data_IF_830332216965
#
_entry.id   IF_830332216965
#
_cell.length_a   1.000
_cell.length_b   1.000
_cell.length_c   1.000
_cell.angle_alpha   90.00
_cell.angle_beta   90.00
_cell.angle_gamma   90.00
#
_symmetry.space_group_name_H-M   'P 1'
#
loop_
_entity.id
_entity.type
_entity.pdbx_description
1 polymer ?
#
# COMPACT_ATOMS: atom_id res chain seq x y z
N UNK A 1 -10.40 36.69 -59.94
CA UNK A 1 -11.89 36.34 -59.72
C UNK A 1 -12.32 36.00 -58.72
N UNK A 2 -12.59 36.82 -57.40
CA UNK A 2 -14.06 37.12 -57.10
C UNK A 2 -14.50 36.04 -56.87
N UNK A 3 -15.06 36.38 -55.66
CA UNK A 3 -15.54 35.11 -54.71
C UNK A 3 -15.77 34.89 -52.91
N UNK A 4 -16.10 36.02 -52.35
CA UNK A 4 -17.42 35.81 -51.73
C UNK A 4 -16.57 35.55 -50.53
N UNK A 5 -16.76 35.68 -49.19
CA UNK A 5 -17.55 36.81 -48.46
C UNK A 5 -18.44 36.34 -47.47
N UNK A 6 -18.18 36.73 -46.16
CA UNK A 6 -19.17 37.34 -44.95
C UNK A 6 -18.37 37.68 -43.59
N UNK A 7 -18.88 38.53 -43.04
CA UNK A 7 -19.07 39.16 -42.26
C UNK A 7 -19.65 38.57 -40.75
N UNK A 8 -18.95 38.78 -40.08
CA UNK A 8 -19.68 38.80 -38.21
C UNK A 8 -19.02 39.37 -37.43
N UNK A 9 -19.20 40.86 -37.13
CA UNK A 9 -18.77 41.42 -35.44
C UNK A 9 -19.87 40.63 -35.12
N UNK A 10 -19.81 40.27 -33.15
CA UNK A 10 -20.51 39.83 -32.07
C UNK A 10 -19.06 40.43 -31.31
N UNK A 11 -19.44 41.72 -30.69
CA UNK A 11 -18.97 42.81 -28.72
C UNK A 11 -20.22 41.94 -28.30
N UNK A 12 -19.29 40.65 -27.55
CA UNK A 12 -20.27 39.74 -26.26
C UNK A 12 -19.46 39.92 -25.15
N UNK A 13 -19.85 40.76 -24.12
CA UNK A 13 -19.53 40.73 -22.67
C UNK A 13 -18.98 38.90 -21.81
N UNK A 14 -17.93 39.07 -21.63
CA UNK A 14 -17.09 38.05 -21.08
C UNK A 14 -18.11 37.99 -19.40
N UNK A 15 -19.09 37.11 -19.29
CA UNK A 15 -19.96 37.31 -18.40
C UNK A 15 -18.87 35.49 -17.26
N UNK A 16 -18.13 36.14 -16.61
CA UNK A 16 -17.64 34.87 -15.82
C UNK A 16 -18.32 34.23 -15.36
N UNK A 17 -17.93 32.57 -15.27
CA UNK A 17 -18.86 31.13 -14.67
C UNK A 17 -18.16 31.80 -13.30
N UNK A 18 -19.07 31.15 -11.97
CA UNK A 18 -18.12 31.47 -10.66
C UNK A 18 -18.11 30.03 -10.36
N UNK A 19 -16.48 29.42 -10.40
CA UNK A 19 -16.08 28.46 -10.56
C UNK A 19 -15.85 28.47 -8.63
N UNK A 20 -16.67 27.55 -7.87
CA UNK A 20 -16.01 27.15 -6.54
C UNK A 20 -16.41 25.94 -6.18
N UNK A 21 -15.71 24.85 -6.66
CA UNK A 21 -15.74 23.60 -5.53
C UNK A 21 -14.28 24.42 -5.02
N UNK A 22 -14.04 24.79 -4.02
CA UNK A 22 -13.04 25.36 -3.06
C UNK A 22 -12.98 24.70 -1.45
N UNK A 23 -12.20 23.25 -1.48
CA UNK A 23 -12.62 22.81 -0.09
C UNK A 23 -12.36 23.90 1.29
N UNK A 24 -11.10 24.62 0.80
CA UNK A 24 -10.85 25.29 2.16
C UNK A 24 -12.00 26.12 2.07
N UNK A 25 -13.24 26.82 1.62
CA UNK A 25 -14.15 27.46 2.09
C UNK A 25 -15.70 26.47 2.53
N UNK A 26 -15.63 25.48 2.26
CA UNK A 26 -16.36 24.43 2.98
C UNK A 26 -15.84 24.15 4.10
N UNK A 27 -14.87 24.12 4.84
CA UNK A 27 -14.38 23.46 5.61
C UNK A 27 -14.23 25.35 6.91
N UNK A 28 -14.02 26.12 6.46
CA UNK A 28 -14.06 27.29 7.34
C UNK A 28 -15.51 27.70 7.06
N UNK A 29 -16.75 27.67 6.37
CA UNK A 29 -17.91 27.62 6.68
C UNK A 29 -18.73 25.88 7.66
N UNK A 30 -17.85 25.28 7.51
CA UNK A 30 -18.21 23.94 8.48
C UNK A 30 -18.03 24.62 9.96
N UNK A 31 -17.07 25.06 10.20
CA UNK A 31 -16.68 25.33 11.73
C UNK A 31 -17.18 26.92 12.02
N UNK A 32 -17.71 27.62 11.38
CA UNK A 32 -18.30 28.56 11.24
C UNK A 32 -19.92 27.70 12.06
N UNK A 33 -20.20 27.37 11.23
CA UNK A 33 -21.76 26.84 11.40
C UNK A 33 -21.85 25.88 12.56
N UNK A 34 -20.54 25.29 12.89
CA UNK A 34 -20.24 24.83 14.35
C UNK A 34 -20.41 25.61 15.71
N UNK A 35 -19.66 26.85 15.56
CA UNK A 35 -19.54 27.96 16.47
C UNK A 35 -20.70 28.50 16.36
N UNK A 36 -21.53 28.87 15.67
CA UNK A 36 -23.08 29.07 16.12
C UNK A 36 -24.17 28.13 16.21
N UNK A 37 -23.95 26.79 16.60
CA UNK A 37 -24.57 25.86 16.55
C UNK A 37 -25.20 26.07 17.98
N UNK A 38 -26.41 25.68 18.46
CA UNK A 38 -26.57 25.73 20.12
C UNK A 38 -25.70 25.02 20.63
N UNK A 39 -25.35 25.29 22.03
CA UNK A 39 -24.46 24.48 22.99
C UNK A 39 -24.44 22.46 22.66
N UNK A 40 -26.03 22.52 23.05
CA UNK A 40 -26.39 21.16 22.94
C UNK A 40 -25.93 20.07 21.86
N UNK A 41 -25.73 21.00 20.21
CA UNK A 41 -25.43 20.32 19.34
C UNK A 41 -23.72 20.16 19.15
N UNK A 42 -23.41 20.56 19.79
CA UNK A 42 -21.49 20.97 19.95
C UNK A 42 -20.90 20.15 20.89
N UNK A 43 -21.42 19.87 21.80
CA UNK A 43 -21.33 18.85 22.94
C UNK A 43 -21.42 17.26 22.46
N UNK A 44 -22.85 17.29 21.76
CA UNK A 44 -23.31 15.78 20.98
C UNK A 44 -22.18 15.56 19.88
N UNK A 45 -21.59 16.75 18.98
CA UNK A 45 -20.31 16.01 18.31
C UNK A 45 -19.25 15.65 19.10
N UNK A 46 -19.00 16.14 19.99
CA UNK A 46 -17.84 16.10 20.58
C UNK A 46 -17.98 15.02 21.58
N UNK A 47 -19.10 14.42 21.74
CA UNK A 47 -19.11 13.25 22.75
C UNK A 47 -18.91 11.71 21.43
N UNK A 48 -19.56 12.70 20.38
CA UNK A 48 -19.51 11.44 19.33
C UNK A 48 -17.81 11.25 18.27
N UNK A 49 -17.05 12.16 18.61
CA UNK A 49 -15.74 12.46 18.29
C UNK A 49 -15.18 11.36 19.44
N UNK A 50 -15.39 11.98 20.24
CA UNK A 50 -14.87 11.09 21.90
C UNK A 50 -15.16 9.38 21.47
N UNK A 51 -16.32 8.92 21.30
CA UNK A 51 -16.32 7.94 21.18
C UNK A 51 -16.08 6.94 19.89
N UNK A 52 -15.90 7.93 18.89
CA UNK A 52 -15.20 7.39 17.92
C UNK A 52 -13.77 6.95 18.29
N UNK A 53 -13.07 7.96 19.21
CA UNK A 53 -11.72 7.91 19.55
C UNK A 53 -11.60 7.16 20.36
N UNK A 54 -12.40 6.67 21.16
CA UNK A 54 -12.22 5.77 22.14
C UNK A 54 -12.51 4.21 21.51
N UNK A 55 -13.38 3.86 20.33
CA UNK A 55 -13.79 3.27 19.49
C UNK A 55 -11.97 2.83 18.70
N UNK A 56 -11.78 3.96 18.47
CA UNK A 56 -10.46 3.67 17.55
C UNK A 56 -9.53 2.84 18.79
N UNK A 57 -9.01 3.43 20.01
CA UNK A 57 -8.23 3.52 20.88
C UNK A 57 -8.70 1.96 21.72
N UNK A 58 -9.68 1.82 21.36
CA UNK A 58 -10.08 0.08 21.84
C UNK A 58 -10.38 -1.10 21.12
N UNK A 59 -10.37 -0.78 19.76
CA UNK A 59 -10.76 -2.01 19.35
C UNK A 59 -10.24 -1.81 17.18
N UNK A 60 -9.67 -0.85 17.37
CA UNK A 60 -9.23 -0.54 15.60
C UNK A 60 -7.61 -0.45 15.33
N UNK A 61 -6.95 -1.76 15.49
CA UNK A 61 -5.54 -2.17 14.73
C UNK A 61 -6.71 -3.52 14.03
N UNK A 62 -6.61 -3.71 12.87
CA UNK A 62 -7.03 -4.57 12.37
C UNK A 62 -5.72 -5.86 11.97
N UNK A 63 -5.95 -6.80 12.57
CA UNK A 63 -4.35 -8.36 12.76
C UNK A 63 -3.58 -7.93 11.85
N UNK A 64 -2.46 -7.44 12.49
CA UNK A 64 -1.11 -7.89 11.91
C UNK A 64 0.05 -7.18 12.59
N UNK A 65 0.39 -7.81 13.50
CA UNK A 65 1.43 -7.84 14.37
C UNK A 65 1.57 -8.68 15.93
N UNK A 66 1.65 -9.80 15.95
CA UNK A 66 2.51 -10.25 17.21
C UNK A 66 3.30 -9.30 17.87
N UNK A 67 3.14 -9.55 18.77
CA UNK A 67 4.09 -8.15 19.96
C UNK A 67 5.43 -8.35 20.16
N UNK A 68 6.23 -8.57 19.77
CA UNK A 68 7.32 -8.81 19.31
C UNK A 68 8.05 -6.92 19.13
N UNK A 69 8.62 -6.78 19.89
CA UNK A 69 9.68 -5.23 19.18
C UNK A 69 10.40 -5.74 18.57
N UNK A 70 10.30 -5.00 17.25
CA UNK A 70 10.96 -4.62 16.26
C UNK A 70 12.88 -5.43 16.44
N UNK A 71 13.13 -5.98 16.42
CA UNK A 71 14.55 -6.91 15.90
C UNK A 71 15.27 -5.41 15.69
N UNK A 72 16.47 -4.89 16.32
CA UNK A 72 17.15 -4.54 15.52
C UNK A 72 18.23 -5.12 14.01
N UNK A 73 18.52 -4.37 13.05
CA UNK A 73 18.65 -5.05 11.58
C UNK A 73 19.97 -5.73 11.86
N UNK A 74 21.00 -5.28 12.74
CA UNK A 74 22.04 -5.66 13.33
C UNK A 74 21.66 -6.96 13.71
N UNK A 75 20.62 -7.95 14.15
CA UNK A 75 20.18 -9.09 14.55
C UNK A 75 19.85 -9.79 13.32
N UNK A 76 19.37 -9.23 12.23
CA UNK A 76 19.10 -9.98 11.21
C UNK A 76 20.68 -10.54 10.26
N UNK A 77 21.32 -11.27 10.46
CA UNK A 77 22.59 -12.26 9.89
C UNK A 77 22.30 -12.28 8.46
N UNK A 78 21.27 -12.67 7.67
CA UNK A 78 20.87 -12.22 6.64
C UNK A 78 20.52 -11.07 5.69
N UNK A 79 19.30 -10.30 6.27
CA UNK A 79 19.01 -8.73 5.81
C UNK A 79 20.26 -7.90 5.80
N UNK A 80 20.95 -8.09 6.58
CA UNK A 80 22.07 -6.95 7.06
C UNK A 80 23.29 -6.71 5.27
N UNK A 81 23.28 -8.25 4.87
CA UNK A 81 24.24 -8.16 4.11
C UNK A 81 22.79 -8.08 2.20
N UNK A 82 21.63 -7.40 2.41
CA UNK A 82 20.89 -7.56 1.08
C UNK A 82 21.04 -5.82 0.73
N UNK A 83 20.48 -5.38 -0.46
CA UNK A 83 20.06 -4.16 -0.52
C UNK A 83 18.88 -3.73 -0.27
N UNK A 84 18.23 -3.62 1.09
CA UNK A 84 17.67 -2.87 1.71
C UNK A 84 17.57 -1.79 2.35
N UNK A 85 16.50 -0.77 2.24
CA UNK A 85 17.00 0.32 3.40
C UNK A 85 16.79 -0.19 4.83
N UNK A 86 17.90 0.11 5.53
CA UNK A 86 17.82 0.17 7.31
C UNK A 86 16.95 0.80 7.71
N UNK A 87 16.08 0.07 9.47
CA UNK A 87 15.30 1.00 9.88
C UNK A 87 15.28 2.28 10.39
N UNK A 88 16.60 2.54 10.66
CA UNK A 88 17.00 4.05 11.05
C UNK A 88 17.73 4.92 9.91
N UNK A 89 17.67 4.90 8.43
CA UNK A 89 18.05 4.77 6.97
C UNK A 89 17.05 6.26 6.80
N UNK A 90 17.06 7.28 6.95
CA UNK A 90 15.95 8.34 6.05
C UNK A 90 16.66 8.28 4.60
N UNK A 91 15.35 7.67 3.93
CA UNK A 91 15.91 7.95 2.48
C UNK A 91 14.60 9.17 1.73
N UNK A 92 16.05 10.15 0.68
CA UNK A 92 15.51 11.48 0.11
C UNK A 92 15.04 11.33 -1.04
N UNK A 93 15.45 10.45 -1.48
CA UNK A 93 15.27 10.00 -3.07
C UNK A 93 15.53 8.86 -3.60
N UNK A 94 13.91 8.44 -4.27
CA UNK A 94 13.53 7.42 -4.63
C UNK A 94 14.85 6.73 -5.80
N UNK A 95 15.38 5.57 -5.56
CA UNK A 95 16.07 4.92 -6.71
C UNK A 95 16.20 3.34 -6.29
N UNK A 96 17.58 2.86 -7.36
CA UNK A 96 18.13 1.73 -6.62
C UNK A 96 18.98 1.77 -5.83
N UNK A 97 19.40 0.79 -4.66
CA UNK A 97 19.58 0.73 -3.40
C UNK A 97 21.56 0.40 -3.86
N UNK A 98 21.38 -0.39 -5.21
CA UNK A 98 23.07 -0.92 -5.36
C UNK A 98 23.02 -0.71 -7.24
N UNK A 99 23.84 -0.41 -7.84
CA UNK A 99 24.16 -0.40 -8.88
C UNK A 99 23.55 -1.46 -9.81
N UNK A 100 23.71 -1.47 -10.81
CA UNK A 100 23.17 -2.80 -11.95
C UNK A 100 24.53 -2.97 -12.25
N UNK A 101 24.58 -4.71 -12.14
CA UNK A 101 25.34 -5.89 -11.58
C UNK A 101 25.72 -6.46 -13.31
N UNK A 102 26.56 -6.19 -13.87
CA UNK A 102 26.81 -6.43 -15.48
C UNK A 102 26.53 -8.19 -15.33
N UNK A 103 25.87 -8.73 -16.49
CA UNK A 103 25.10 -10.05 -16.60
C UNK A 103 26.33 -11.34 -16.15
N UNK A 104 27.67 -10.92 -16.68
CA UNK A 104 28.97 -11.77 -16.99
C UNK A 104 29.76 -11.60 -15.11
N UNK A 105 29.27 -10.91 -14.80
CA UNK A 105 29.55 -10.56 -13.01
C UNK A 105 28.38 -11.24 -12.15
N UNK A 106 26.86 -11.82 -12.68
CA UNK A 106 26.24 -12.33 -11.96
C UNK A 106 26.60 -13.58 -12.18
N UNK A 107 26.40 -14.81 -10.92
CA UNK A 107 26.88 -16.01 -10.88
C UNK A 107 25.75 -16.77 -11.95
N UNK A 108 26.63 -17.98 -12.59
CA UNK A 108 25.69 -18.83 -13.77
C UNK A 108 25.59 -20.37 -13.17
N UNK A 109 26.09 -20.28 -11.88
CA UNK A 109 25.79 -21.31 -10.72
C UNK A 109 24.76 -21.61 -9.69
N UNK A 110 23.79 -22.30 -9.54
CA UNK A 110 22.74 -22.29 -8.96
C UNK A 110 23.77 -22.32 -6.79
N UNK A 111 22.76 -21.85 -6.40
CA UNK A 111 23.05 -21.61 -5.00
C UNK A 111 23.42 -23.43 -4.21
N UNK A 112 24.89 -23.68 -3.62
CA UNK A 112 24.52 -25.30 -3.10
C UNK A 112 23.45 -24.80 -1.85
N UNK A 113 22.82 -26.26 -2.30
CA UNK A 113 22.01 -26.98 -1.68
C UNK A 113 22.43 -27.95 -0.59
N UNK A 114 22.12 -28.60 1.08
CA UNK A 114 22.07 -29.70 1.43
C UNK A 114 22.13 -30.86 0.58
N UNK A 115 22.74 -31.78 0.85
CA UNK A 115 22.82 -33.00 -0.33
C UNK A 115 21.90 -33.67 -0.28
N UNK A 116 20.99 -33.66 0.82
CA UNK A 116 19.32 -34.43 0.34
C UNK A 116 18.86 -33.78 -1.24
N UNK A 117 19.20 -32.66 -0.89
CA UNK A 117 17.96 -31.52 -1.92
C UNK A 117 18.95 -31.18 -3.03
N UNK A 118 17.91 -30.88 -4.34
CA UNK A 118 18.59 -30.54 -5.15
C UNK A 118 17.53 -29.47 -5.91
N UNK A 119 17.88 -28.58 -6.84
CA UNK A 119 17.09 -27.80 -7.49
C UNK A 119 16.11 -28.35 -8.70
N UNK A 120 15.00 -27.55 -8.41
CA UNK A 120 13.89 -27.94 -9.83
C UNK A 120 13.36 -26.94 -10.09
N UNK A 121 12.96 -27.10 -11.42
CA UNK A 121 11.66 -25.97 -12.13
C UNK A 121 10.19 -26.40 -11.64
N UNK A 122 9.51 -25.89 -11.67
CA UNK A 122 8.12 -26.06 -11.23
C UNK A 122 7.19 -25.74 -12.81
N UNK A 123 6.85 -26.60 -13.44
CA UNK A 123 5.98 -26.57 -14.71
C UNK A 123 4.86 -25.70 -14.09
N UNK A 124 4.19 -25.10 -14.23
CA UNK A 124 2.67 -24.79 -13.99
C UNK A 124 1.58 -25.50 -15.05
N UNK A 125 2.09 -25.33 -15.80
CA UNK A 125 1.20 -26.69 -16.77
C UNK A 125 1.02 -27.79 -16.79
N UNK A 126 1.80 -28.27 -15.92
CA UNK A 126 1.84 -29.83 -15.85
C UNK A 126 0.63 -30.04 -14.10
N UNK A 127 -0.32 -30.71 -14.53
CA UNK A 127 -1.38 -31.06 -13.49
C UNK A 127 -0.58 -31.63 -12.39
N UNK A 128 0.38 -32.68 -12.62
CA UNK A 128 0.95 -33.25 -11.12
C UNK A 128 1.57 -32.31 -10.63
N UNK A 129 2.61 -31.67 -11.18
CA UNK A 129 4.21 -30.52 -10.39
C UNK A 129 2.82 -29.21 -9.91
N UNK A 130 2.38 -28.83 -10.65
CA UNK A 130 1.09 -27.78 -9.48
C UNK A 130 0.15 -28.29 -8.60
N UNK A 131 0.02 -29.89 -8.61
CA UNK A 131 -0.45 -30.06 -7.33
C UNK A 131 0.39 -30.23 -6.15
N UNK A 132 1.85 -30.93 -6.59
CA UNK A 132 2.78 -30.86 -5.30
C UNK A 132 3.00 -30.26 -5.07
N UNK A 133 2.94 -28.49 -5.71
CA UNK A 133 3.10 -27.02 -5.19
C UNK A 133 2.02 -26.84 -4.32
N UNK A 134 1.29 -27.36 -4.65
CA UNK A 134 -0.19 -26.88 -4.00
C UNK A 134 -0.29 -27.40 -2.79
N UNK A 135 -0.21 -28.46 -2.76
CA UNK A 135 -0.07 -29.52 -1.35
C UNK A 135 0.86 -28.53 -0.60
N UNK A 136 2.45 -28.88 -0.93
CA UNK A 136 3.04 -27.65 -0.60
C UNK A 136 3.09 -26.67 0.46
N UNK A 137 2.13 -25.67 -0.16
CA UNK A 137 1.71 -24.43 0.38
C UNK A 137 0.14 -24.85 1.30
N UNK A 138 -0.34 -25.19 1.18
CA UNK A 138 -1.53 -25.42 1.88
C UNK A 138 -1.20 -26.36 3.16
N UNK A 139 -0.05 -27.28 2.82
CA UNK A 139 0.51 -27.87 4.62
C UNK A 139 1.46 -27.08 5.20
N UNK A 140 2.25 -25.82 4.35
CA UNK A 140 3.17 -25.58 5.28
C UNK A 140 3.93 -23.87 4.88
N UNK A 141 2.09 -23.56 4.34
CA UNK A 141 2.22 -21.90 4.10
C UNK A 141 1.55 -21.40 5.17
N UNK A 142 2.00 -20.08 5.30
CA UNK A 142 1.00 -19.17 6.36
C UNK A 142 0.06 -19.93 7.18
N UNK A 143 0.49 -19.71 8.90
CA UNK A 143 -0.53 -20.27 9.73
C UNK A 143 -1.01 -18.64 10.30
N UNK A 144 -1.74 -18.36 10.76
CA UNK A 144 -2.81 -17.41 11.61
C UNK A 144 -1.81 -17.64 12.89
N UNK A 145 -1.52 -16.54 13.69
CA UNK A 145 -0.44 -16.52 15.32
C UNK A 145 -1.38 -17.40 15.96
N UNK A 146 -2.44 -17.94 15.89
CA UNK A 146 -2.60 -19.22 17.00
C UNK A 146 -2.76 -20.63 15.98
N UNK A 147 -2.47 -20.71 14.64
CA UNK A 147 -2.44 -21.72 14.18
C UNK A 147 -4.51 -22.39 14.13
N UNK A 148 -4.93 -21.23 13.99
CA UNK A 148 -6.28 -21.74 13.36
C UNK A 148 -7.12 -22.16 11.76
N UNK A 149 -6.18 -21.24 11.27
CA UNK A 149 -6.62 -21.12 9.81
C UNK A 149 -5.19 -21.53 8.96
N UNK A 150 -5.34 -21.91 8.17
CA UNK A 150 -4.48 -21.88 7.02
C UNK A 150 -5.23 -21.64 5.54
N UNK A 151 -4.29 -21.13 4.54
CA UNK A 151 -4.79 -20.25 3.14
C UNK A 151 -4.76 -21.76 2.44
N UNK A 152 -5.82 -21.82 1.62
CA UNK A 152 -6.11 -23.11 0.60
C UNK A 152 -5.71 -22.26 -0.92
N UNK A 153 -4.79 -22.68 -1.08
CA UNK A 153 -4.74 -22.05 -2.28
C UNK A 153 -5.18 -22.51 -3.46
N UNK A 154 -5.93 -22.11 -4.55
CA UNK A 154 -6.46 -23.06 -5.14
C UNK A 154 -5.08 -23.50 -6.72
N UNK A 155 -5.51 -24.47 -6.83
CA UNK A 155 -4.81 -24.70 -8.37
C UNK A 155 -4.98 -24.51 -9.76
N UNK A 156 -6.39 -23.86 -10.01
CA UNK A 156 -6.85 -23.04 -11.11
C UNK A 156 -6.05 -21.06 -11.30
#
# INVERSE_FOLDING_TARGET
MSGTGSNNNNKGKGVARPAVNNPALTAQRFEQELANAPPDVQDKLRALLQQMALSNAAGGAGAASSGKEPKSMEEHKFWKTQPVVKHDEVVEEDGPIEADVPLDQVRATPYPLPKEFEWTLVNVEDDKEIKELYELLTLNYVEDDDAMFRFDYSAE
#
